data_IF_250942499414
#
_entry.id   IF_250942499414
#
_cell.length_a   1.000
_cell.length_b   1.000
_cell.length_c   1.000
_cell.angle_alpha   90.00
_cell.angle_beta   90.00
_cell.angle_gamma   90.00
#
_symmetry.space_group_name_H-M   'P 1'
#
loop_
_entity.id
_entity.type
_entity.pdbx_description
1 polymer ?
#
# COMPACT_ATOMS: atom_id res chain seq x y z
N UNK A 1 -3.56 -23.40 -17.33
CA UNK A 1 -2.77 -22.83 -16.27
C UNK A 1 -1.75 -23.34 -15.63
N UNK A 2 -0.59 -23.31 -15.71
CA UNK A 2 0.24 -24.09 -14.94
C UNK A 2 0.51 -22.99 -13.61
N UNK A 3 0.12 -23.63 -11.93
CA UNK A 3 0.63 -23.35 -10.85
C UNK A 3 2.05 -23.49 -11.03
N UNK A 4 2.50 -22.05 -10.36
CA UNK A 4 3.97 -22.51 -9.83
C UNK A 4 4.11 -22.25 -8.63
N UNK A 5 4.27 -23.41 -8.07
CA UNK A 5 4.66 -24.10 -6.34
C UNK A 5 5.58 -23.02 -6.52
N UNK A 6 5.50 -22.51 -5.34
CA UNK A 6 6.85 -21.73 -4.72
C UNK A 6 7.46 -23.09 -4.26
N UNK A 7 8.81 -23.69 -4.46
CA UNK A 7 9.70 -24.39 -4.24
C UNK A 7 9.97 -24.16 -2.48
N UNK A 8 9.37 -25.24 -1.64
CA UNK A 8 10.05 -25.17 -0.24
C UNK A 8 11.50 -25.43 -0.35
N UNK A 9 12.23 -24.36 0.20
CA UNK A 9 13.94 -24.42 0.22
C UNK A 9 13.68 -25.30 1.54
N UNK A 10 14.49 -26.31 1.36
CA UNK A 10 14.43 -26.99 2.66
C UNK A 10 15.69 -26.23 3.66
N UNK A 11 15.73 -25.64 5.12
CA UNK A 11 16.95 -25.13 5.68
C UNK A 11 18.26 -25.69 5.11
N UNK A 12 18.47 -26.85 5.02
CA UNK A 12 19.94 -27.54 5.15
C UNK A 12 20.06 -27.76 6.65
N UNK A 13 19.92 -27.56 7.37
CA UNK A 13 20.15 -27.87 8.87
C UNK A 13 18.82 -28.03 10.01
N UNK A 14 19.59 -28.81 10.46
CA UNK A 14 18.34 -29.47 11.69
C UNK A 14 19.11 -28.92 12.87
N UNK A 15 19.78 -28.49 12.98
CA UNK A 15 20.57 -27.43 14.38
C UNK A 15 19.45 -26.54 15.10
N UNK A 16 19.49 -26.25 16.06
CA UNK A 16 18.61 -24.67 16.54
C UNK A 16 19.59 -23.60 15.79
N UNK A 17 18.86 -22.79 15.31
CA UNK A 17 19.59 -21.31 14.97
C UNK A 17 19.44 -20.01 16.22
N UNK A 18 20.10 -19.93 16.28
CA UNK A 18 20.34 -18.52 17.78
C UNK A 18 20.36 -17.55 16.96
N UNK A 19 21.18 -16.30 16.18
CA UNK A 19 20.19 -15.62 15.53
C UNK A 19 21.06 -15.32 14.17
N UNK A 20 20.77 -14.04 13.75
CA UNK A 20 20.69 -13.87 11.88
C UNK A 20 20.87 -12.32 12.21
N UNK A 21 21.68 -11.68 11.53
CA UNK A 21 22.65 -10.18 11.39
C UNK A 21 22.38 -9.87 9.49
N UNK A 22 22.00 -9.09 9.22
CA UNK A 22 21.77 -8.28 7.94
C UNK A 22 23.11 -7.22 8.04
N UNK A 23 24.19 -7.11 7.58
CA UNK A 23 24.85 -6.05 7.47
C UNK A 23 24.60 -5.29 6.30
N UNK A 24 24.20 -5.55 4.77
CA UNK A 24 23.62 -4.86 3.83
C UNK A 24 22.76 -5.58 3.38
N UNK A 25 21.77 -5.03 2.42
CA UNK A 25 20.73 -4.93 1.73
C UNK A 25 20.25 -6.59 0.84
N UNK A 26 21.47 -7.52 0.68
CA UNK A 26 21.76 -8.34 -0.04
C UNK A 26 22.59 -9.46 0.71
N UNK A 27 23.06 -8.93 2.04
CA UNK A 27 24.08 -10.02 3.04
C UNK A 27 23.22 -10.53 4.51
N UNK A 28 23.28 -11.33 4.56
CA UNK A 28 22.38 -11.98 5.74
C UNK A 28 23.35 -13.22 6.38
N UNK A 29 24.10 -13.68 7.44
CA UNK A 29 24.60 -14.39 8.38
C UNK A 29 23.53 -14.96 9.15
N UNK A 30 23.46 -15.88 8.90
CA UNK A 30 22.95 -16.78 10.51
C UNK A 30 23.90 -18.01 10.94
N UNK A 31 23.74 -17.88 12.46
CA UNK A 31 24.48 -18.62 13.66
C UNK A 31 23.48 -19.61 14.28
N UNK A 32 24.05 -20.82 14.50
CA UNK A 32 23.28 -21.97 15.30
C UNK A 32 24.35 -23.09 15.54
N UNK A 33 23.50 -23.92 16.38
CA UNK A 33 24.19 -24.92 16.82
C UNK A 33 25.59 -25.83 15.61
N UNK A 34 26.82 -26.13 16.48
CA UNK A 34 27.77 -26.58 15.20
C UNK A 34 28.33 -25.66 14.60
N UNK A 35 28.70 -24.45 14.33
CA UNK A 35 29.35 -23.41 13.63
C UNK A 35 28.91 -23.18 12.33
N UNK A 36 27.42 -23.74 11.89
CA UNK A 36 27.16 -23.64 10.43
C UNK A 36 26.69 -22.27 10.06
N UNK A 37 27.95 -21.70 9.55
CA UNK A 37 27.98 -20.82 8.90
C UNK A 37 27.12 -20.42 7.34
N UNK A 38 25.85 -20.32 7.11
CA UNK A 38 25.52 -20.75 5.77
C UNK A 38 25.50 -19.12 4.98
N UNK A 39 26.98 -19.52 4.52
CA UNK A 39 27.04 -17.60 3.73
C UNK A 39 25.68 -18.08 2.18
N UNK A 40 24.75 -17.15 2.91
CA UNK A 40 23.68 -16.86 1.57
C UNK A 40 24.04 -16.13 0.44
N UNK A 41 24.66 -16.85 -0.73
CA UNK A 41 25.36 -15.83 -1.42
C UNK A 41 24.45 -15.77 -2.44
N UNK A 42 23.34 -14.85 -2.87
CA UNK A 42 22.17 -14.45 -3.37
C UNK A 42 21.42 -13.91 -2.87
N UNK A 43 20.62 -13.45 -3.98
CA UNK A 43 19.29 -11.88 -3.51
C UNK A 43 18.63 -12.78 -2.37
N UNK A 44 18.22 -12.40 -1.41
CA UNK A 44 17.06 -12.35 -0.22
C UNK A 44 16.06 -12.42 -1.36
N UNK A 45 15.30 -13.32 -0.44
CA UNK A 45 13.89 -12.57 -0.97
C UNK A 45 13.07 -11.32 -0.51
N UNK A 46 13.93 -10.36 -1.00
CA UNK A 46 13.27 -8.89 -1.10
C UNK A 46 12.38 -8.87 -2.23
N UNK A 47 12.00 -9.60 -2.98
CA UNK A 47 10.71 -9.43 -3.53
C UNK A 47 9.56 -9.22 -2.85
N UNK A 48 9.15 -8.03 -2.29
CA UNK A 48 7.78 -7.56 -2.58
C UNK A 48 7.70 -7.43 -3.89
N UNK A 49 7.22 -8.38 -4.56
CA UNK A 49 5.80 -7.74 -5.42
C UNK A 49 5.65 -6.71 -5.08
N UNK A 50 6.17 -5.59 -5.86
CA UNK A 50 5.02 -4.45 -6.17
C UNK A 50 3.85 -4.57 -7.06
N UNK A 51 2.71 -5.50 -6.47
CA UNK A 51 1.83 -5.34 -7.39
C UNK A 51 1.45 -4.27 -8.18
N UNK A 52 2.41 -4.17 -9.34
CA UNK A 52 2.23 -2.86 -10.28
C UNK A 52 0.56 -2.50 -10.68
N UNK A 53 -0.34 -3.73 -10.28
CA UNK A 53 -1.98 -4.01 -10.29
C UNK A 53 -2.16 -2.75 -9.01
N UNK A 54 -1.74 -2.28 -8.71
CA UNK A 54 -2.62 -0.92 -8.00
C UNK A 54 -2.55 0.10 -9.58
N UNK A 55 -3.98 -0.87 -9.99
CA UNK A 55 -4.83 0.17 -10.53
C UNK A 55 -5.48 1.54 -9.45
N UNK A 56 -4.88 2.71 -10.48
CA UNK A 56 -5.07 3.85 -9.71
C UNK A 56 -6.68 4.09 -9.85
N UNK A 57 -7.33 3.77 -9.46
CA UNK A 57 -8.98 3.48 -9.50
C UNK A 57 -9.34 5.21 -9.37
N UNK A 58 -8.54 5.39 -8.63
CA UNK A 58 -9.06 7.37 -7.83
C UNK A 58 -8.21 8.00 -8.18
N UNK A 59 -8.86 9.29 -9.35
CA UNK A 59 -8.01 10.30 -9.67
C UNK A 59 -8.35 11.36 -8.70
N UNK A 60 -7.77 12.12 -8.23
CA UNK A 60 -8.03 13.64 -7.46
C UNK A 60 -7.24 14.82 -8.32
N UNK A 61 -8.13 15.57 -8.69
CA UNK A 61 -7.38 16.82 -8.81
C UNK A 61 -8.18 18.23 -8.70
N UNK A 62 -7.51 19.31 -9.08
CA UNK A 62 -5.64 19.79 -8.20
C UNK A 62 -5.63 18.51 -6.43
N UNK A 63 -4.45 18.43 -7.02
CA UNK A 63 -3.97 17.93 -5.70
C UNK A 63 -1.99 18.43 -5.58
N UNK A 64 -1.84 19.71 -4.88
CA UNK A 64 -2.81 19.89 -3.79
C UNK A 64 -3.90 20.92 -4.23
N UNK A 65 -4.73 21.17 -3.23
CA UNK A 65 -6.00 22.16 -3.53
C UNK A 65 -6.12 22.99 -2.72
N UNK A 66 -7.08 24.00 -2.76
CA UNK A 66 -6.97 24.76 -2.51
C UNK A 66 -8.54 24.86 -1.20
N UNK A 67 -8.87 23.56 -0.98
CA UNK A 67 -10.52 23.17 -0.66
C UNK A 67 -11.44 22.58 -1.78
N UNK A 68 -11.00 23.00 -2.96
CA UNK A 68 -12.12 22.75 -4.56
C UNK A 68 -11.31 21.98 -4.87
N UNK A 69 -12.02 20.67 -5.10
CA UNK A 69 -11.46 19.32 -5.93
C UNK A 69 -12.16 18.31 -6.62
N UNK A 70 -11.78 17.46 -7.66
CA UNK A 70 -12.63 16.82 -8.36
C UNK A 70 -12.23 15.39 -7.75
N UNK A 71 -12.91 14.47 -7.58
CA UNK A 71 -12.64 13.28 -7.67
C UNK A 71 -13.41 12.41 -8.75
N UNK A 72 -12.37 11.36 -9.89
CA UNK A 72 -12.92 10.56 -10.30
C UNK A 72 -12.97 9.41 -10.28
N UNK A 73 -13.27 8.51 -10.75
CA UNK A 73 -13.20 6.61 -10.91
C UNK A 73 -12.84 6.12 -12.15
N UNK A 74 -11.63 5.68 -12.38
CA UNK A 74 -11.62 4.25 -13.90
C UNK A 74 -12.50 3.99 -13.39
N UNK A 75 -14.02 3.58 -14.13
CA UNK A 75 -14.90 2.97 -14.64
C UNK A 75 -15.25 2.01 -13.26
N UNK A 76 -16.61 1.85 -13.05
CA UNK A 76 -17.35 0.99 -12.11
C UNK A 76 -18.72 0.77 -12.92
N UNK A 77 -19.04 -0.47 -12.79
CA UNK A 77 -20.43 -0.91 -12.57
C UNK A 77 -21.45 -0.38 -11.24
N UNK A 78 -20.75 -0.44 -10.61
CA UNK A 78 -21.40 0.17 -9.00
C UNK A 78 -21.43 1.03 -9.03
N UNK A 79 -22.38 1.58 -7.89
CA UNK A 79 -22.30 3.53 -7.24
C UNK A 79 -21.44 2.79 -5.91
N UNK A 80 -20.20 3.00 -6.17
CA UNK A 80 -19.66 3.09 -4.70
C UNK A 80 -19.81 4.32 -3.72
N UNK A 81 -19.70 4.20 -2.09
CA UNK A 81 -19.79 5.32 -1.73
C UNK A 81 -18.13 6.18 -1.76
N UNK A 82 -18.13 7.34 -1.85
CA UNK A 82 -16.63 8.09 -1.71
C UNK A 82 -17.01 8.63 -0.38
N UNK A 83 -15.55 8.59 0.94
CA UNK A 83 -15.85 9.07 1.61
C UNK A 83 -14.78 9.75 1.90
N UNK A 84 -14.51 10.83 2.51
CA UNK A 84 -13.12 11.64 2.92
C UNK A 84 -13.01 11.23 4.98
N UNK A 85 -11.65 11.39 4.63
CA UNK A 85 -11.07 11.04 6.37
C UNK A 85 -10.48 12.27 6.52
N UNK A 86 -10.15 12.91 7.69
CA UNK A 86 -9.04 13.56 8.06
C UNK A 86 -8.05 12.70 9.06
N UNK A 87 -7.08 13.50 9.35
CA UNK A 87 -5.49 12.52 9.91
C UNK A 87 -5.88 12.15 10.79
N UNK A 88 -6.60 12.42 11.74
CA UNK A 88 -7.65 11.58 13.14
C UNK A 88 -8.05 10.41 13.17
N UNK A 89 -8.69 10.35 11.51
CA UNK A 89 -9.65 8.92 11.03
C UNK A 89 -11.10 9.34 11.16
N UNK A 90 -11.13 10.86 11.47
CA UNK A 90 -12.64 11.82 11.75
C UNK A 90 -13.30 11.18 10.08
N UNK A 91 -13.97 10.82 9.69
CA UNK A 91 -15.06 11.44 8.89
C UNK A 91 -16.02 12.59 8.20
N UNK A 92 -15.42 13.30 7.33
CA UNK A 92 -15.59 14.60 7.63
C UNK A 92 -16.46 14.66 6.44
N UNK A 93 -16.76 13.88 5.35
CA UNK A 93 -17.31 13.38 4.36
C UNK A 93 -17.89 12.13 3.57
N UNK A 94 -18.98 12.39 2.81
CA UNK A 94 -19.73 10.76 2.29
C UNK A 94 -21.04 11.11 1.45
N UNK A 95 -20.45 10.44 -0.15
CA UNK A 95 -21.65 10.53 -0.90
C UNK A 95 -21.49 9.17 -1.91
N UNK A 96 -22.52 9.36 -2.23
CA UNK A 96 -22.80 7.73 -3.19
C UNK A 96 -22.75 8.43 -4.65
N UNK A 97 -21.44 7.83 -5.25
CA UNK A 97 -21.36 8.45 -6.65
C UNK A 97 -22.40 7.48 -7.62
N UNK A 98 -23.21 8.29 -8.21
CA UNK A 98 -24.02 8.16 -9.55
C UNK A 98 -22.91 7.62 -10.92
N UNK A 99 -22.43 8.89 -10.62
CA UNK A 99 -21.46 8.66 -12.46
C UNK A 99 -19.94 8.56 -12.60
N UNK A 100 -19.61 7.97 -11.49
CA UNK A 100 -17.83 8.06 -10.67
C UNK A 100 -17.10 9.39 -10.97
N UNK A 101 -18.04 9.92 -10.41
CA UNK A 101 -17.46 11.53 -10.36
C UNK A 101 -18.31 12.68 -9.33
N UNK A 102 -17.36 13.18 -8.74
CA UNK A 102 -17.75 14.39 -7.51
C UNK A 102 -16.90 15.31 -7.53
N UNK A 103 -17.41 16.19 -7.49
CA UNK A 103 -16.80 17.60 -6.89
C UNK A 103 -16.90 18.20 -5.12
N UNK A 104 -15.64 17.97 -4.87
CA UNK A 104 -15.54 18.06 -3.14
C UNK A 104 -15.65 19.61 -3.07
N UNK A 105 -16.08 20.07 -1.55
CA UNK A 105 -15.76 21.42 -1.42
C UNK A 105 -15.38 21.28 0.22
N UNK A 106 -14.39 21.34 0.17
CA UNK A 106 -13.78 21.59 1.86
C UNK A 106 -13.50 22.57 2.22
N UNK A 107 -13.67 23.50 1.59
CA UNK A 107 -13.41 25.20 2.20
C UNK A 107 -13.33 25.73 3.50
N UNK A 108 -14.34 24.97 4.40
CA UNK A 108 -14.79 25.08 5.30
C UNK A 108 -13.79 24.23 6.31
N UNK A 109 -12.63 23.31 5.87
CA UNK A 109 -11.80 22.30 6.70
C UNK A 109 -10.19 22.91 6.67
N UNK A 110 -9.59 22.42 8.08
CA UNK A 110 -8.28 23.48 8.15
C UNK A 110 -7.54 22.79 6.86
N UNK A 111 -6.31 23.92 6.84
CA UNK A 111 -5.48 23.06 5.62
C UNK A 111 -4.50 22.23 6.18
N UNK A 112 -4.15 21.20 5.61
CA UNK A 112 -3.72 19.54 6.08
C UNK A 112 -4.32 18.18 5.04
N UNK A 113 -3.98 17.82 5.16
CA UNK A 113 -3.77 15.66 4.71
C UNK A 113 -5.19 15.42 5.04
N UNK A 114 -5.60 14.86 3.69
CA UNK A 114 -6.99 13.99 4.31
C UNK A 114 -7.08 12.82 3.57
N UNK A 115 -7.65 12.03 3.05
CA UNK A 115 -7.59 10.64 2.51
C UNK A 115 -9.20 9.94 2.31
N UNK A 116 -9.51 10.32 0.79
CA UNK A 116 -10.48 9.65 0.38
C UNK A 116 -10.34 8.30 0.39
N UNK A 117 -11.60 7.96 0.46
CA UNK A 117 -11.48 6.11 0.49
C UNK A 117 -12.90 5.76 -0.32
N UNK A 118 -12.96 4.94 -1.45
CA UNK A 118 -13.90 4.77 -2.36
C UNK A 118 -13.82 3.03 -2.32
N UNK A 119 -14.44 1.99 -1.24
CA UNK A 119 -14.29 1.17 -1.41
C UNK A 119 -12.93 0.37 -0.30
N UNK A 120 -12.41 -0.28 -1.60
CA UNK A 120 -10.48 -0.99 -0.27
C UNK A 120 -9.71 -0.01 -0.60
N UNK A 121 -9.84 0.62 -1.59
CA UNK A 121 -9.20 2.20 -2.26
C UNK A 121 -8.61 3.30 -1.34
N UNK A 122 -7.47 3.90 -1.31
CA UNK A 122 -7.42 4.80 -0.70
C UNK A 122 -6.41 5.95 -1.15
N UNK A 123 -7.31 7.15 -1.27
CA UNK A 123 -6.04 8.04 -2.13
C UNK A 123 -5.75 9.38 -1.31
N UNK A 124 -4.12 9.76 -1.08
CA UNK A 124 -4.20 11.29 -0.38
C UNK A 124 -4.25 12.10 -0.94
N UNK A 125 -5.02 13.36 -0.55
CA UNK A 125 -5.11 14.68 -1.00
C UNK A 125 -4.43 16.25 0.15
N UNK A 126 -3.67 16.76 -0.65
CA UNK A 126 -3.32 17.72 0.40
C UNK A 126 -3.96 18.88 -0.07
N UNK A 127 -4.90 19.83 0.93
CA UNK A 127 -5.33 20.95 1.48
C UNK A 127 -4.25 22.26 1.34
N UNK A 128 -3.94 22.75 0.96
CA UNK A 128 -3.52 24.20 1.37
C UNK A 128 -4.39 25.45 1.44
#
# INVERSE_FOLDING_TARGET
MPEHLGEQQTSGVSGRLFDVHFPAQDTGYAVGEYKVILKLAGALPTNIRNNSNETNIITVNPNPSSGMFSVSLSSTSEKPTLEIYNVVGSKIYSERLDNGKSEINLNNEPSGIYFIKIGNSFKKIIKE
#
